data_IF_469091676467
#
_entry.id   IF_469091676467
#
_cell.length_a   1.000
_cell.length_b   1.000
_cell.length_c   1.000
_cell.angle_alpha   90.00
_cell.angle_beta   90.00
_cell.angle_gamma   90.00
#
_symmetry.space_group_name_H-M   'P 1'
#
loop_
_entity.id
_entity.type
_entity.pdbx_description
1 polymer ?
#
# COMPACT_ATOMS: atom_id res chain seq x y z
N UNK A 1 -19.30 34.06 -0.63
CA UNK A 1 -17.96 33.81 -0.51
C UNK A 1 -18.70 32.26 0.09
N UNK A 2 -17.83 30.98 -0.29
CA UNK A 2 -17.96 30.00 0.81
C UNK A 2 -18.30 29.84 2.23
N UNK A 3 -18.66 29.40 3.19
CA UNK A 3 -18.49 29.19 4.29
C UNK A 3 -17.47 27.93 4.93
N UNK A 4 -17.73 26.83 3.81
CA UNK A 4 -17.13 25.72 3.92
C UNK A 4 -17.09 25.12 2.71
N UNK A 5 -15.74 23.87 2.90
CA UNK A 5 -15.56 23.03 1.64
C UNK A 5 -15.43 22.14 2.04
N UNK A 6 -16.51 21.03 1.20
CA UNK A 6 -15.98 19.88 1.05
C UNK A 6 -15.36 18.84 0.03
N UNK A 7 -14.43 18.26 0.44
CA UNK A 7 -13.39 17.79 -0.79
C UNK A 7 -13.68 16.15 -1.00
N UNK A 8 -14.10 15.57 -2.24
CA UNK A 8 -14.48 14.36 -2.84
C UNK A 8 -13.34 14.00 -3.61
N UNK A 9 -12.59 14.60 -3.96
CA UNK A 9 -11.87 13.95 -4.92
C UNK A 9 -10.77 13.36 -4.16
N UNK A 10 -10.40 12.18 -4.67
CA UNK A 10 -8.96 11.57 -4.32
C UNK A 10 -7.53 12.12 -4.69
N UNK A 11 -6.53 11.55 -3.81
CA UNK A 11 -5.31 11.93 -3.72
C UNK A 11 -5.29 11.79 -5.49
N UNK A 12 -4.34 11.97 -6.79
CA UNK A 12 -3.83 11.87 -7.47
C UNK A 12 -4.84 11.95 -9.19
N UNK A 13 -6.49 11.99 -8.31
CA UNK A 13 -7.50 12.64 -9.67
C UNK A 13 -7.19 13.41 -10.27
N UNK A 14 -6.96 14.29 -8.74
CA UNK A 14 -6.77 16.15 -9.47
C UNK A 14 -5.75 16.03 -10.97
N UNK A 15 -4.51 15.41 -10.07
CA UNK A 15 -3.55 15.11 -12.10
C UNK A 15 -4.06 14.72 -13.20
N UNK A 16 -5.23 13.54 -12.76
CA UNK A 16 -5.07 12.48 -13.81
C UNK A 16 -6.02 13.29 -14.79
N UNK A 17 -6.74 14.43 -13.93
CA UNK A 17 -7.68 15.31 -14.55
C UNK A 17 -6.77 16.22 -15.22
N UNK A 18 -5.61 16.67 -15.67
CA UNK A 18 -5.19 17.64 -15.67
C UNK A 18 -4.69 18.96 -15.12
N UNK A 19 -5.22 18.52 -13.73
CA UNK A 19 -4.61 19.25 -12.65
C UNK A 19 -3.46 19.39 -11.58
N UNK A 20 -3.22 20.14 -11.02
CA UNK A 20 -2.05 20.08 -10.60
C UNK A 20 -2.48 20.36 -8.40
N UNK A 21 -1.73 18.99 -8.05
CA UNK A 21 -2.10 18.32 -6.47
C UNK A 21 -1.54 19.25 -5.78
N UNK A 22 -0.73 19.58 -6.17
CA UNK A 22 0.13 20.85 -5.22
C UNK A 22 -0.28 22.22 -4.66
N UNK A 23 -0.61 22.73 -6.23
CA UNK A 23 -1.53 23.88 -6.51
C UNK A 23 -2.91 23.96 -5.71
N UNK A 24 -3.35 22.69 -5.67
CA UNK A 24 -4.64 22.49 -5.50
C UNK A 24 -5.02 22.35 -3.41
N UNK A 25 -3.64 21.57 -3.19
CA UNK A 25 -3.61 21.55 -2.04
C UNK A 25 -3.04 23.23 -1.30
N UNK A 26 -2.31 23.98 -2.17
CA UNK A 26 -2.05 25.28 -1.71
C UNK A 26 -3.21 26.25 -1.60
N UNK A 27 -4.29 26.17 -2.46
CA UNK A 27 -5.18 26.72 -2.31
C UNK A 27 -6.25 26.58 -1.41
N UNK A 28 -6.05 25.09 -0.69
CA UNK A 28 -7.16 24.94 -0.02
C UNK A 28 -6.48 25.51 1.26
N UNK A 29 -5.29 25.06 1.51
CA UNK A 29 -4.63 25.91 2.65
C UNK A 29 -4.25 27.14 2.70
N UNK A 30 -4.68 28.21 1.97
CA UNK A 30 -4.79 29.37 1.90
C UNK A 30 -6.50 29.77 2.14
N UNK A 31 -6.98 29.26 1.93
CA UNK A 31 -8.71 28.85 1.92
C UNK A 31 -8.90 29.08 3.80
N UNK A 32 -8.62 28.62 4.47
CA UNK A 32 -8.43 28.19 5.86
C UNK A 32 -7.53 28.94 6.30
N UNK A 33 -6.26 29.67 6.27
CA UNK A 33 -5.90 30.98 6.53
C UNK A 33 -6.95 32.25 6.52
N UNK A 34 -7.86 32.05 5.45
CA UNK A 34 -9.23 33.23 5.45
C UNK A 34 -10.24 32.74 6.55
N UNK A 35 -9.92 31.88 6.96
CA UNK A 35 -11.23 30.71 8.04
C UNK A 35 -12.23 30.54 7.44
N UNK A 36 -12.18 29.66 6.00
CA UNK A 36 -12.73 28.83 5.31
C UNK A 36 -12.34 27.78 5.81
N UNK A 37 -13.31 26.99 6.63
CA UNK A 37 -13.05 25.32 6.85
C UNK A 37 -13.30 24.04 5.96
N UNK A 38 -12.28 23.54 5.29
CA UNK A 38 -11.94 22.58 4.51
C UNK A 38 -11.87 21.17 5.08
N UNK A 39 -12.53 20.33 4.31
CA UNK A 39 -12.39 19.03 5.09
C UNK A 39 -12.62 18.00 3.93
N UNK A 40 -11.42 17.05 4.30
CA UNK A 40 -10.36 16.78 5.31
C UNK A 40 -9.63 17.91 4.49
N UNK A 41 -9.24 18.00 5.31
CA UNK A 41 -8.21 19.29 5.22
C UNK A 41 -6.70 18.60 4.69
N UNK A 42 -6.14 19.38 3.21
CA UNK A 42 -4.92 18.78 2.49
C UNK A 42 -3.64 18.32 3.77
N UNK A 43 -3.21 18.97 4.98
CA UNK A 43 -2.57 18.27 5.99
C UNK A 43 -3.05 16.54 6.42
N UNK A 44 -4.24 16.55 6.56
CA UNK A 44 -4.96 15.15 7.27
C UNK A 44 -4.79 14.43 6.14
N UNK A 45 -5.06 14.97 5.17
CA UNK A 45 -5.16 14.08 3.56
C UNK A 45 -3.00 13.53 3.31
N UNK A 46 -2.09 14.56 3.60
CA UNK A 46 -0.97 14.02 3.39
C UNK A 46 -0.18 13.31 4.75
N UNK A 47 -0.89 13.33 5.77
CA UNK A 47 -0.51 12.60 7.24
C UNK A 47 -1.17 11.40 7.25
N UNK A 48 -2.81 10.86 6.72
CA UNK A 48 -3.86 9.81 7.14
C UNK A 48 -2.84 9.31 5.47
N UNK A 49 -3.18 9.61 4.49
CA UNK A 49 -2.49 9.23 2.92
C UNK A 49 -1.61 8.11 3.25
N UNK A 50 -0.52 8.53 3.97
CA UNK A 50 0.67 7.59 3.84
C UNK A 50 0.31 5.94 4.43
N UNK A 51 1.19 5.09 4.04
CA UNK A 51 0.87 3.74 4.46
C UNK A 51 1.95 3.47 5.70
N UNK A 52 2.65 4.67 6.02
CA UNK A 52 3.33 4.41 7.59
C UNK A 52 1.85 4.59 8.77
N UNK A 53 0.41 4.65 8.69
CA UNK A 53 -0.46 4.57 9.07
C UNK A 53 -0.85 3.28 9.51
N UNK A 54 -0.46 1.94 8.73
CA UNK A 54 -0.45 0.63 8.92
C UNK A 54 0.48 0.26 10.21
N UNK A 55 1.64 0.90 10.59
CA UNK A 55 2.42 0.41 11.31
C UNK A 55 2.31 1.39 12.49
N UNK A 56 1.59 2.33 12.80
CA UNK A 56 1.11 3.40 14.01
C UNK A 56 0.15 2.82 14.21
N UNK A 57 -0.61 1.69 13.69
CA UNK A 57 -1.89 0.88 14.19
C UNK A 57 -1.52 -0.17 14.48
N UNK A 58 -0.14 -0.74 14.10
CA UNK A 58 0.36 -2.50 14.71
C UNK A 58 -0.38 -2.97 15.65
N UNK A 59 -0.16 -2.08 16.62
CA UNK A 59 -0.71 -2.46 18.29
C UNK A 59 -1.81 -2.60 18.35
N UNK A 60 -2.96 -1.82 17.69
CA UNK A 60 -4.60 -2.58 17.57
C UNK A 60 -4.85 -3.34 18.26
N UNK A 61 -6.00 -3.53 18.38
CA UNK A 61 -6.71 -5.20 18.53
C UNK A 61 -7.12 -5.94 16.76
N UNK A 62 -6.78 -4.65 15.79
CA UNK A 62 -7.05 -4.90 14.85
C UNK A 62 -5.81 -5.18 13.78
N UNK A 63 -4.78 -4.70 14.60
CA UNK A 63 -3.35 -4.54 14.30
C UNK A 63 -2.61 -5.76 13.84
N UNK A 64 -1.48 -5.82 13.40
CA UNK A 64 -0.43 -6.97 12.87
C UNK A 64 1.14 -6.37 13.10
N UNK A 65 1.03 -6.50 14.32
CA UNK A 65 2.71 -6.29 15.27
C UNK A 65 3.96 -6.60 14.47
N UNK A 66 3.62 -7.21 13.30
CA UNK A 66 4.60 -7.66 12.25
C UNK A 66 4.29 -6.77 11.27
N UNK A 67 3.78 -5.62 11.28
CA UNK A 67 4.18 -4.42 10.27
C UNK A 67 5.11 -3.59 10.30
N UNK A 68 6.26 -3.52 9.24
CA UNK A 68 7.21 -2.93 9.35
C UNK A 68 7.12 -1.72 8.32
N UNK A 69 8.20 -0.68 8.75
CA UNK A 69 8.74 0.39 7.88
C UNK A 69 9.93 0.42 7.36
N UNK A 70 10.62 0.53 6.12
CA UNK A 70 11.77 0.81 6.09
C UNK A 70 12.05 2.51 5.18
N UNK A 71 13.02 2.91 5.46
CA UNK A 71 13.34 4.23 4.94
C UNK A 71 14.55 4.54 4.18
N UNK A 72 15.38 3.35 4.41
CA UNK A 72 16.81 3.11 3.70
C UNK A 72 17.12 2.09 3.03
N UNK A 73 17.38 1.97 2.10
CA UNK A 73 17.82 0.35 0.85
C UNK A 73 18.10 -0.49 1.78
N UNK A 74 19.04 -0.16 2.94
CA UNK A 74 20.10 -1.19 3.80
C UNK A 74 18.52 -1.92 4.63
N UNK A 75 17.76 -0.83 5.23
CA UNK A 75 16.86 -1.48 6.14
C UNK A 75 16.13 -2.61 5.64
N UNK A 76 15.31 -2.03 4.29
CA UNK A 76 14.71 -3.11 3.59
C UNK A 76 15.47 -3.96 3.39
N UNK A 77 16.36 -4.60 2.41
CA UNK A 77 17.19 -5.25 2.11
C UNK A 77 17.33 -6.47 3.35
N UNK A 78 17.55 -5.81 4.41
CA UNK A 78 18.18 -7.07 5.16
C UNK A 78 16.50 -7.31 6.40
N UNK A 79 15.92 -6.53 6.22
CA UNK A 79 14.10 -6.59 7.17
C UNK A 79 13.70 -7.76 6.32
N UNK A 80 12.97 -7.12 5.11
CA UNK A 80 12.75 -7.85 3.42
C UNK A 80 13.09 -9.58 3.78
N UNK A 81 14.55 -9.85 3.94
CA UNK A 81 14.73 -11.06 3.62
C UNK A 81 14.37 -11.63 4.86
N UNK A 82 14.43 -11.06 6.10
CA UNK A 82 13.90 -11.85 7.19
C UNK A 82 12.88 -12.21 7.37
N UNK A 83 12.19 -10.85 7.55
CA UNK A 83 10.31 -11.21 7.36
C UNK A 83 9.88 -12.05 6.38
N UNK A 84 10.37 -12.47 5.06
CA UNK A 84 9.92 -13.65 3.67
C UNK A 84 10.28 -14.62 4.16
N UNK A 85 11.45 -14.72 5.08
CA UNK A 85 11.91 -16.00 5.17
C UNK A 85 11.05 -16.70 6.32
N UNK A 86 10.48 -15.62 7.36
CA UNK A 86 9.20 -16.60 7.93
C UNK A 86 7.75 -16.27 7.32
N UNK A 87 7.36 -15.74 6.72
CA UNK A 87 6.31 -15.90 6.18
C UNK A 87 5.37 -15.15 4.85
N UNK A 88 4.36 -15.21 3.73
CA UNK A 88 4.29 -14.31 2.99
C UNK A 88 3.58 -13.45 3.29
N UNK A 89 3.92 -12.67 2.78
CA UNK A 89 4.32 -10.78 2.98
C UNK A 89 3.43 -10.14 2.11
N UNK A 90 3.24 -8.93 2.44
CA UNK A 90 2.39 -7.71 1.55
C UNK A 90 3.34 -6.45 1.44
N UNK A 91 4.12 -5.86 0.48
CA UNK A 91 5.47 -5.25 0.58
C UNK A 91 4.38 -3.94 -0.28
N UNK A 92 4.41 -2.67 0.46
CA UNK A 92 3.70 -1.49 -0.06
C UNK A 92 4.29 -0.32 -0.66
N UNK A 93 4.59 0.41 -1.75
CA UNK A 93 4.89 1.34 -1.75
C UNK A 93 4.22 2.82 -0.77
N UNK A 94 4.89 3.32 0.03
CA UNK A 94 3.77 4.72 0.42
C UNK A 94 2.60 5.36 -0.12
N UNK A 95 3.32 5.85 -1.60
CA UNK A 95 2.46 6.79 -2.17
C UNK A 95 2.08 6.04 -3.31
N UNK A 96 0.44 5.76 -3.83
CA UNK A 96 0.05 5.49 -4.79
C UNK A 96 -1.19 4.70 -4.90
N UNK A 97 -2.51 4.65 -6.01
CA UNK A 97 -3.52 4.47 -5.73
C UNK A 97 -3.37 2.85 -6.55
N UNK A 98 -5.03 2.46 -6.07
CA UNK A 98 -5.79 1.49 -6.89
C UNK A 98 -4.82 0.39 -6.91
N UNK A 99 -3.77 -0.18 -5.75
CA UNK A 99 -3.17 -1.26 -5.83
C UNK A 99 -1.49 -1.17 -6.26
N UNK A 100 -1.21 0.01 -6.88
CA UNK A 100 -0.12 -0.01 -7.56
C UNK A 100 0.72 0.35 -6.52
N UNK A 101 2.22 -0.55 -6.52
CA UNK A 101 3.17 -1.08 -5.74
C UNK A 101 2.44 -1.33 -5.11
N UNK A 102 1.54 -2.31 -4.64
CA UNK A 102 1.05 -3.28 -3.64
C UNK A 102 1.45 -4.89 -3.94
N UNK A 103 2.44 -5.44 -3.33
CA UNK A 103 3.12 -6.53 -3.73
C UNK A 103 2.61 -7.64 -2.92
N UNK A 104 1.54 -8.74 -3.04
CA UNK A 104 1.39 -9.94 -1.76
C UNK A 104 3.04 -10.78 -2.71
N UNK A 105 3.37 -11.54 -2.28
CA UNK A 105 4.99 -11.91 -2.15
C UNK A 105 4.97 -13.16 -1.18
N UNK A 106 4.92 -14.15 -1.85
CA UNK A 106 5.62 -16.24 -1.42
C UNK A 106 6.68 -16.42 -1.86
N UNK A 107 7.31 -17.00 -0.95
CA UNK A 107 8.81 -17.83 -1.57
C UNK A 107 8.22 -19.58 -2.50
N UNK A 108 8.61 -19.13 -3.85
CA UNK A 108 7.83 -20.73 -4.56
C UNK A 108 8.45 -21.67 -4.21
N UNK A 109 9.23 -22.45 -3.38
CA UNK A 109 9.85 -23.35 -2.34
C UNK A 109 8.75 -23.61 -1.22
N UNK A 110 8.03 -22.38 -0.75
CA UNK A 110 7.63 -22.78 0.26
C UNK A 110 8.25 -23.16 1.63
N UNK A 111 9.65 -22.90 1.80
CA UNK A 111 10.58 -23.24 3.06
C UNK A 111 10.89 -22.09 3.94
N UNK A 112 9.66 -21.90 4.43
CA UNK A 112 9.56 -20.70 5.52
C UNK A 112 10.42 -21.39 6.96
N UNK A 113 11.12 -20.12 7.75
CA UNK A 113 11.66 -20.69 8.87
C UNK A 113 10.39 -20.38 10.12
N UNK A 114 10.72 -21.72 11.17
CA UNK A 114 9.28 -21.94 11.89
C UNK A 114 9.88 -20.37 12.83
N UNK A 115 10.60 -19.83 13.03
CA UNK A 115 10.33 -18.97 14.39
C UNK A 115 11.29 -17.27 13.10
N UNK A 116 10.57 -16.21 13.84
CA UNK A 116 11.10 -15.30 13.17
C UNK A 116 12.29 -14.80 13.52
N UNK A 117 13.35 -14.37 12.48
CA UNK A 117 14.89 -14.18 12.55
C UNK A 117 15.86 -15.52 12.24
N UNK A 118 15.31 -16.86 12.68
CA UNK A 118 15.99 -18.31 12.54
C UNK A 118 16.93 -18.12 11.01
N UNK A 119 16.08 -17.43 10.29
CA UNK A 119 16.53 -17.62 8.64
C UNK A 119 16.69 -15.89 7.97
N UNK A 120 17.30 -15.66 7.24
CA UNK A 120 17.35 -14.86 5.85
C UNK A 120 17.30 -14.82 4.68
N UNK A 121 16.08 -14.62 3.83
CA UNK A 121 16.38 -15.16 2.34
C UNK A 121 17.59 -14.88 1.70
N UNK A 122 17.95 -15.76 1.01
CA UNK A 122 19.24 -15.98 0.13
C UNK A 122 18.56 -15.07 -1.62
N UNK A 123 19.71 -14.33 -2.14
CA UNK A 123 19.25 -13.44 -3.65
C UNK A 123 18.98 -14.20 -4.39
N UNK A 124 19.07 -15.75 -4.17
CA UNK A 124 18.85 -16.61 -5.59
C UNK A 124 17.37 -17.08 -5.18
N UNK A 125 16.69 -17.03 -3.82
CA UNK A 125 15.46 -17.47 -3.90
C UNK A 125 14.48 -17.04 -4.48
N UNK A 126 13.65 -18.09 -5.48
CA UNK A 126 12.37 -17.38 -6.59
C UNK A 126 11.23 -16.76 -5.23
N UNK A 127 11.05 -15.70 -5.49
CA UNK A 127 9.33 -15.07 -5.44
C UNK A 127 7.97 -15.01 -6.22
N UNK A 128 7.22 -15.86 -5.97
CA UNK A 128 5.78 -15.41 -6.83
C UNK A 128 5.20 -14.38 -6.07
N UNK A 129 5.27 -12.97 -7.22
CA UNK A 129 4.64 -11.72 -6.74
C UNK A 129 3.50 -11.55 -7.71
N UNK A 130 2.52 -11.11 -6.84
CA UNK A 130 1.48 -10.67 -7.23
C UNK A 130 0.95 -9.37 -7.10
N UNK A 131 0.63 -8.34 -8.40
CA UNK A 131 0.68 -6.91 -8.06
C UNK A 131 -0.88 -6.79 -7.81
N UNK A 132 -1.35 -6.02 -6.83
CA UNK A 132 -2.56 -5.82 -6.00
C UNK A 132 -3.29 -4.85 -7.57
N UNK A 133 -2.60 -4.52 -8.47
CA UNK A 133 -3.34 -3.42 -9.81
C UNK A 133 -4.26 -3.73 -10.18
N UNK A 134 -4.02 -5.15 -10.94
CA UNK A 134 -4.69 -5.76 -11.95
C UNK A 134 -4.35 -7.16 -11.58
N UNK A 135 -3.63 -7.89 -10.64
CA UNK A 135 -3.29 -9.60 -10.21
C UNK A 135 -2.88 -10.01 -10.92
N UNK A 136 -1.86 -9.51 -11.92
CA UNK A 136 -1.04 -10.00 -12.67
C UNK A 136 0.00 -10.72 -11.52
N UNK A 137 1.04 -11.66 -12.08
CA UNK A 137 1.94 -12.78 -11.27
C UNK A 137 2.98 -13.08 -11.65
N UNK A 138 3.99 -12.66 -11.07
CA UNK A 138 5.40 -12.95 -11.75
C UNK A 138 6.08 -13.63 -11.21
N UNK A 139 7.52 -14.06 -11.71
CA UNK A 139 8.44 -14.72 -10.65
C UNK A 139 9.66 -13.75 -10.64
N UNK A 140 10.12 -13.62 -9.46
CA UNK A 140 11.85 -12.71 -9.60
C UNK A 140 12.48 -13.04 -8.19
N UNK A 141 13.51 -13.12 -8.48
CA UNK A 141 14.69 -13.72 -7.20
C UNK A 141 14.20 -12.51 -6.28
N UNK A 142 14.58 -12.84 -5.08
CA UNK A 142 14.78 -11.81 -3.80
C UNK A 142 15.70 -10.56 -4.25
N UNK A 143 16.68 -11.21 -5.03
CA UNK A 143 18.06 -9.88 -5.23
C UNK A 143 17.29 -8.96 -6.61
N UNK A 144 16.36 -9.05 -7.65
CA UNK A 144 15.64 -8.78 -8.41
C UNK A 144 14.64 -7.66 -7.98
N UNK A 145 13.63 -8.17 -7.04
CA UNK A 145 12.32 -7.71 -6.69
C UNK A 145 13.43 -6.51 -4.91
N UNK A 146 14.55 -6.87 -4.69
CA UNK A 146 14.83 -5.53 -3.91
C UNK A 146 15.82 -4.59 -4.58
N UNK A 147 16.05 -5.10 -5.96
CA UNK A 147 17.19 -3.99 -6.78
C UNK A 147 15.59 -3.20 -7.30
N UNK A 148 14.56 -4.06 -7.71
CA UNK A 148 12.88 -3.47 -8.52
C UNK A 148 12.87 -2.72 -6.96
N UNK A 149 12.45 -2.27 -6.21
CA UNK A 149 11.89 -1.44 -4.84
C UNK A 149 13.27 -0.71 -4.74
N UNK A 150 14.07 -0.70 -4.83
CA UNK A 150 15.08 0.54 -4.66
C UNK A 150 15.44 0.83 -5.71
N UNK A 151 15.92 0.30 -6.69
CA UNK A 151 16.76 1.41 -8.07
C UNK A 151 15.38 1.39 -9.09
N UNK A 152 14.33 0.82 -9.08
CA UNK A 152 13.37 0.71 -9.93
C UNK A 152 13.73 -0.50 -11.10
N UNK A 153 13.46 -0.37 -12.46
CA UNK A 153 13.92 -1.14 -13.50
C UNK A 153 14.98 -0.76 -14.50
N UNK A 154 16.02 -2.54 -13.83
CA UNK A 154 17.17 -1.75 -14.65
C UNK A 154 17.68 -3.34 -14.85
N UNK A 155 19.12 -3.46 -15.62
CA UNK A 155 19.43 -4.86 -16.12
C UNK A 155 19.77 -5.72 -15.10
N UNK A 156 19.79 -5.46 -13.48
CA UNK A 156 20.01 -6.09 -12.22
C UNK A 156 18.36 -6.36 -11.69
N UNK A 157 17.38 -5.56 -11.89
CA UNK A 157 16.12 -5.52 -11.41
C UNK A 157 15.21 -6.99 -12.16
N UNK A 158 16.28 -7.54 -13.68
CA UNK A 158 15.47 -8.32 -14.48
C UNK A 158 14.11 -7.25 -15.41
N UNK A 159 13.03 -8.03 -16.09
CA UNK A 159 12.23 -8.08 -16.74
C UNK A 159 11.35 -7.93 -16.17
N UNK A 160 10.07 -6.47 -15.94
CA UNK A 160 9.13 -6.54 -14.94
C UNK A 160 7.76 -6.43 -15.72
N UNK A 161 6.74 -6.61 -15.71
CA UNK A 161 5.34 -6.24 -16.37
C UNK A 161 4.47 -5.38 -15.54
N UNK A 162 4.74 -5.35 -14.22
CA UNK A 162 4.19 -4.04 -13.72
C UNK A 162 3.88 -2.98 -14.49
N UNK A 163 2.87 -1.75 -13.80
CA UNK A 163 2.81 -0.61 -14.67
C UNK A 163 3.37 -0.05 -13.76
N UNK A 164 4.09 -0.11 -12.67
CA UNK A 164 4.68 1.18 -11.53
C UNK A 164 6.36 0.88 -11.86
N UNK A 165 7.24 2.22 -11.70
CA UNK A 165 8.43 1.89 -12.14
C UNK A 165 9.47 1.43 -10.99
N UNK A 166 8.56 0.80 -10.35
CA UNK A 166 9.91 0.49 -8.70
C UNK A 166 10.00 1.21 -7.54
N UNK A 167 11.36 1.80 -7.56
CA UNK A 167 12.53 2.99 -6.73
C UNK A 167 11.60 3.54 -5.80
N UNK A 168 10.79 2.50 -4.67
CA UNK A 168 9.85 3.57 -4.22
C UNK A 168 10.62 4.24 -2.59
N UNK A 169 12.09 4.11 -2.79
CA UNK A 169 12.74 4.62 -1.70
C UNK A 169 13.50 5.86 -2.60
N UNK A 170 13.12 6.24 -3.82
CA UNK A 170 13.44 7.46 -4.16
C UNK A 170 13.74 8.91 -3.76
N UNK A 171 14.75 9.53 -3.76
CA UNK A 171 14.70 11.24 -3.27
C UNK A 171 14.40 10.84 -1.17
N UNK A 172 14.17 9.50 -0.64
CA UNK A 172 14.61 9.40 0.64
C UNK A 172 12.85 9.80 1.37
N UNK A 173 12.80 10.11 3.15
CA UNK A 173 12.00 9.94 3.84
C UNK A 173 11.78 11.62 3.41
N UNK A 174 12.37 12.33 3.21
CA UNK A 174 11.77 13.54 2.96
C UNK A 174 11.05 14.01 1.67
N UNK A 175 11.27 13.51 0.55
CA UNK A 175 10.17 12.55 -0.29
C UNK A 175 9.63 11.59 -0.41
N UNK A 176 9.07 11.93 0.62
CA UNK A 176 8.34 10.01 1.10
C UNK A 176 8.73 8.93 0.65
N UNK A 177 9.59 8.75 0.67
CA UNK A 177 10.55 7.49 0.52
C UNK A 177 10.21 6.43 1.21
N UNK A 178 9.58 5.25 1.24
CA UNK A 178 9.36 4.23 2.34
C UNK A 178 8.63 3.24 1.31
N UNK A 179 8.95 2.14 2.44
CA UNK A 179 7.77 0.82 1.58
C UNK A 179 7.56 0.24 3.80
N UNK A 180 6.41 -0.38 3.05
CA UNK A 180 5.63 -0.72 4.44
C UNK A 180 5.86 -2.52 4.11
N UNK A 181 6.04 -3.46 5.24
CA UNK A 181 5.93 -4.64 5.17
C UNK A 181 5.24 -5.18 6.03
N UNK A 182 4.02 -5.97 6.00
CA UNK A 182 3.17 -6.27 6.40
C UNK A 182 3.11 -7.92 6.04
N UNK A 183 2.44 -8.73 7.12
CA UNK A 183 2.05 -10.60 6.53
C UNK A 183 0.92 -10.60 6.14
N UNK A 184 0.85 -11.15 4.82
CA UNK A 184 -0.25 -11.48 4.55
C UNK A 184 -1.13 -12.48 5.06
N UNK A 185 -2.67 -11.51 4.96
CA UNK A 185 -3.81 -12.49 6.05
C UNK A 185 -4.37 -13.38 4.70
N UNK A 186 -4.39 -14.70 4.40
CA UNK A 186 -5.17 -15.78 3.63
C UNK A 186 -6.17 -15.63 3.95
N UNK A 187 -7.32 -15.04 4.62
CA UNK A 187 -8.92 -14.85 4.98
C UNK A 187 -9.08 -13.51 3.67
N UNK A 188 -7.95 -13.11 3.19
CA UNK A 188 -8.78 -12.15 1.73
C UNK A 188 -9.44 -12.91 0.91
N UNK A 189 -9.71 -14.25 1.05
CA UNK A 189 -10.60 -14.64 0.15
C UNK A 189 -12.37 -14.56 0.52
N UNK A 190 -12.02 -15.00 1.55
CA UNK A 190 -13.26 -13.92 2.49
C UNK A 190 -13.90 -13.00 1.99
N UNK A 191 -12.79 -12.14 2.45
CA UNK A 191 -12.93 -10.51 1.43
C UNK A 191 -12.53 -9.53 2.55
N UNK A 192 -12.46 -8.36 1.82
CA UNK A 192 -12.28 -6.89 3.13
C UNK A 192 -13.37 -6.68 3.67
N UNK A 193 -13.78 -6.16 4.72
CA UNK A 193 -14.86 -5.34 5.08
C UNK A 193 -14.14 -4.09 5.17
N UNK A 194 -14.95 -2.64 4.15
CA UNK A 194 -15.27 -1.66 4.87
C UNK A 194 -15.72 -0.82 5.88
N UNK A 195 -15.71 -0.47 6.65
CA UNK A 195 -16.41 0.63 7.94
C UNK A 195 -16.06 2.01 7.22
N UNK A 196 -17.53 2.52 7.01
CA UNK A 196 -17.34 3.69 6.38
C UNK A 196 -17.91 4.67 7.82
N UNK A 197 -17.13 5.70 8.69
CA UNK A 197 -18.03 5.94 9.36
C UNK A 197 -18.01 7.85 8.93
N UNK A 198 -18.78 8.25 9.80
CA UNK A 198 -19.06 10.40 9.37
C UNK A 198 -19.05 10.28 11.20
N UNK A 199 -17.49 11.08 11.75
CA UNK A 199 -17.52 11.16 12.88
C UNK A 199 -17.62 10.05 14.04
N UNK A 200 -18.46 9.97 14.72
CA UNK A 200 -18.91 9.00 15.31
C UNK A 200 -20.03 7.54 14.97
N UNK A 201 -20.60 8.15 14.02
CA UNK A 201 -21.59 7.18 13.28
C UNK A 201 -20.66 6.70 12.14
N UNK A 202 -21.47 4.76 12.27
CA UNK A 202 -21.09 4.09 10.86
C UNK A 202 -22.10 4.63 10.13
N UNK A 203 -21.80 4.65 8.79
CA UNK A 203 -22.54 4.95 7.50
C UNK A 203 -23.01 3.97 6.87
N UNK A 204 -22.62 2.64 7.05
CA UNK A 204 -22.32 1.70 5.88
C UNK A 204 -21.20 0.71 5.80
N UNK A 205 -21.34 -0.48 5.65
CA UNK A 205 -20.46 -1.66 4.99
C UNK A 205 -20.04 -1.99 3.86
N UNK A 206 -18.98 -1.71 3.40
CA UNK A 206 -18.39 -2.63 2.25
C UNK A 206 -17.88 -4.10 2.03
N UNK A 207 -18.13 -4.90 2.04
CA UNK A 207 -17.73 -6.33 1.76
C UNK A 207 -17.36 -6.52 0.45
N UNK A 208 -15.82 -6.36 0.03
CA UNK A 208 -14.90 -6.38 -1.22
C UNK A 208 -14.91 -7.95 -1.17
N UNK A 209 -14.97 -9.20 -1.92
CA UNK A 209 -14.80 -10.26 -2.03
C UNK A 209 -14.35 -10.41 -3.41
N UNK A 210 -12.58 -10.95 -3.75
CA UNK A 210 -11.91 -11.03 -5.02
C UNK A 210 -12.73 -11.91 -5.47
N UNK A 211 -11.82 -11.57 -6.99
CA UNK A 211 -12.93 -12.30 -7.76
C UNK A 211 -12.62 -14.15 -7.61
N UNK A 212 -13.15 -15.33 -8.15
CA UNK A 212 -12.80 -16.77 -7.90
C UNK A 212 -11.19 -16.68 -8.13
N UNK A 213 -10.05 -17.52 -7.84
CA UNK A 213 -8.87 -17.48 -7.64
C UNK A 213 -8.13 -16.01 -7.31
N UNK A 214 -8.51 -15.18 -7.10
CA UNK A 214 -8.27 -13.85 -7.32
C UNK A 214 -7.51 -13.42 -5.85
N UNK A 215 -6.92 -12.84 -5.21
CA UNK A 215 -6.33 -12.25 -3.78
C UNK A 215 -6.68 -10.71 -3.56
N UNK A 216 -6.82 -9.50 -5.09
CA UNK A 216 -6.60 -8.41 -4.94
C UNK A 216 -8.35 -7.79 -4.68
N UNK A 217 -8.92 -7.60 -3.53
CA UNK A 217 -10.12 -7.20 -3.05
C UNK A 217 -10.46 -5.13 -4.25
N UNK A 218 -9.31 -5.24 -4.96
CA UNK A 218 -9.49 -3.31 -5.58
C UNK A 218 -10.50 -3.63 -6.42
N UNK A 219 -11.13 -2.34 -6.77
CA UNK A 219 -11.85 -2.02 -7.76
C UNK A 219 -11.23 -2.31 -9.25
N UNK A 220 -12.05 -2.98 -10.26
CA UNK A 220 -11.88 -2.87 -11.63
C UNK A 220 -11.01 -4.69 -11.78
N UNK A 221 -10.55 -5.00 -10.56
CA UNK A 221 -10.12 -6.31 -10.21
C UNK A 221 -11.18 -7.68 -10.74
N UNK A 222 -12.04 -7.38 -11.02
CA UNK A 222 -13.34 -8.60 -11.19
C UNK A 222 -14.02 -8.88 -9.54
N UNK A 223 -13.66 -8.06 -8.44
CA UNK A 223 -13.96 -8.11 -7.12
C UNK A 223 -15.42 -8.35 -6.94
N UNK A 224 -16.26 -8.66 -6.44
CA UNK A 224 -17.43 -8.34 -6.02
C UNK A 224 -17.88 -7.75 -4.49
N UNK A 225 -18.51 -6.67 -4.89
CA UNK A 225 -18.87 -5.73 -3.69
C UNK A 225 -20.55 -5.41 -2.99
N UNK A 226 -20.54 -5.98 -1.93
CA UNK A 226 -21.90 -6.11 -1.30
C UNK A 226 -21.53 -4.80 -0.14
N UNK A 227 -22.79 -4.38 -0.68
CA UNK A 227 -23.16 -2.79 0.58
C UNK A 227 -24.20 -3.36 1.60
N UNK A 228 -23.95 -3.05 2.69
CA UNK A 228 -24.67 -2.81 4.08
C UNK A 228 -25.25 -1.94 4.48
N UNK A 229 -26.49 -1.47 5.18
CA UNK A 229 -26.65 -0.27 5.83
C UNK A 229 -25.47 -0.55 6.90
N UNK A 230 -26.03 0.72 8.15
CA UNK A 230 -25.90 0.78 9.32
C UNK A 230 -26.00 0.03 10.22
N UNK A 231 -27.40 -0.73 9.73
CA UNK A 231 -28.55 -1.09 10.67
C UNK A 231 -28.17 -3.04 10.27
#
# INVERSE_FOLDING_TARGET
QFKAIVVRCNPGQIKADGGDQVKFDGAMRELRKLGIQVWPSPDVMEQMGAKDALVKVANLNIGLEDTLAYYTEAEFAAGFRKTMAFQPRVIKQNRGSSGEGIWIVKLKKDNYCSSYGERSCDNQEVLILMEANDNHAEEHTVAEFVEFCVNGRNTKSGKWTSKGDGKYLEGGKAAGGQLVDQRFCPRIVEGELRYNMAGDSLVGIIHKKPKEGGISAVSGTGSIYTFYGPE
#
